data_IF_960014797652
#
_entry.id   IF_960014797652
#
_cell.length_a   1.000
_cell.length_b   1.000
_cell.length_c   1.000
_cell.angle_alpha   90.00
_cell.angle_beta   90.00
_cell.angle_gamma   90.00
#
_symmetry.space_group_name_H-M   'P 1'
#
loop_
_entity.id
_entity.type
_entity.pdbx_description
1 polymer ?
#
# COMPACT_ATOMS: atom_id res chain seq x y z
N UNK A 1 15.93 4.59 7.41
CA UNK A 1 14.81 3.95 6.67
C UNK A 1 14.78 4.36 5.35
N UNK A 2 14.75 3.63 4.30
CA UNK A 2 14.72 4.05 2.94
C UNK A 2 13.25 5.00 2.83
N UNK A 3 12.87 5.92 2.12
CA UNK A 3 12.14 6.67 2.22
C UNK A 3 10.80 6.03 1.57
N UNK A 4 10.08 5.65 1.60
CA UNK A 4 8.59 5.24 1.16
C UNK A 4 8.15 6.18 -0.05
N UNK A 5 7.81 5.59 -1.07
CA UNK A 5 7.65 6.21 -2.34
C UNK A 5 6.45 6.97 -2.23
N UNK A 6 5.76 8.08 -2.52
CA UNK A 6 4.42 9.30 -2.58
C UNK A 6 4.20 8.17 -3.53
N UNK A 7 4.39 8.03 -4.77
CA UNK A 7 3.52 7.09 -5.64
C UNK A 7 4.05 5.78 -6.23
N UNK A 8 3.11 4.87 -5.89
CA UNK A 8 3.26 3.14 -6.31
C UNK A 8 2.30 2.87 -7.09
N UNK A 9 2.82 1.63 -7.91
CA UNK A 9 1.16 1.14 -8.75
C UNK A 9 1.06 -0.10 -7.65
N UNK A 10 -0.60 -0.62 -7.68
CA UNK A 10 -0.62 -1.75 -7.00
C UNK A 10 -1.37 -2.29 -7.83
N UNK A 11 -1.35 -3.60 -7.51
CA UNK A 11 -1.10 -5.24 -8.70
C UNK A 11 -2.58 -5.73 -7.98
N UNK A 12 -3.67 -5.53 -6.76
CA UNK A 12 -4.49 -6.48 -6.71
C UNK A 12 -5.39 -6.85 -7.91
N UNK A 13 -5.95 -8.42 -7.34
CA UNK A 13 -7.24 -8.18 -8.68
C UNK A 13 -6.83 -8.34 -10.06
N UNK A 14 -5.29 -8.32 -10.64
CA UNK A 14 -4.91 -8.31 -11.68
C UNK A 14 -3.90 -9.80 -11.80
N UNK A 15 -3.88 -10.25 -12.85
CA UNK A 15 -3.68 -11.56 -12.74
C UNK A 15 -2.79 -11.85 -14.43
N UNK A 16 -2.15 -12.64 -14.67
CA UNK A 16 -1.47 -13.21 -15.94
C UNK A 16 -1.22 -11.65 -16.70
N UNK A 17 -1.22 -11.99 -18.28
CA UNK A 17 -0.69 -11.22 -19.43
C UNK A 17 -1.49 -9.73 -18.79
N UNK A 18 -2.72 -9.40 -17.92
CA UNK A 18 -2.83 -7.76 -17.53
C UNK A 18 -1.93 -7.89 -16.77
N UNK A 19 -2.12 -7.95 -15.45
CA UNK A 19 -0.28 -7.77 -14.76
C UNK A 19 0.68 -7.31 -15.23
N UNK A 20 1.12 -8.03 -16.61
CA UNK A 20 2.53 -7.79 -16.99
C UNK A 20 2.00 -6.79 -17.53
N UNK A 21 1.12 -6.53 -18.09
CA UNK A 21 1.24 -5.41 -19.47
C UNK A 21 0.69 -4.15 -18.31
N UNK A 22 0.04 -4.23 -17.16
CA UNK A 22 0.15 -2.71 -16.41
C UNK A 22 1.20 -2.55 -15.93
N UNK A 23 1.94 -3.47 -14.79
CA UNK A 23 3.40 -2.91 -14.70
C UNK A 23 4.38 -2.37 -15.91
N UNK A 24 4.16 -3.38 -16.98
CA UNK A 24 5.09 -2.69 -17.87
C UNK A 24 5.11 -1.57 -18.11
N UNK A 25 3.85 -1.29 -18.75
CA UNK A 25 3.10 0.40 -19.21
C UNK A 25 3.56 1.40 -17.52
N UNK A 26 3.47 0.91 -16.60
CA UNK A 26 3.46 1.81 -15.51
C UNK A 26 5.20 2.30 -15.20
N UNK A 27 6.07 0.93 -15.59
CA UNK A 27 7.72 0.92 -15.58
C UNK A 27 7.89 2.53 -16.49
N UNK A 28 7.57 2.14 -17.86
CA UNK A 28 7.56 2.77 -19.03
C UNK A 28 7.66 4.52 -18.96
N UNK A 29 6.19 4.70 -18.53
CA UNK A 29 5.75 5.81 -18.08
C UNK A 29 6.25 6.54 -17.09
N UNK A 30 7.07 5.91 -16.01
CA UNK A 30 8.16 6.44 -14.97
C UNK A 30 7.47 6.02 -13.84
N UNK A 31 6.64 4.69 -13.34
CA UNK A 31 6.17 4.19 -11.95
C UNK A 31 7.62 3.52 -11.59
N UNK A 32 7.73 4.10 -10.28
CA UNK A 32 9.39 3.36 -9.95
C UNK A 32 9.23 2.36 -8.24
N UNK A 33 7.77 2.63 -8.24
CA UNK A 33 7.10 1.77 -6.61
C UNK A 33 6.38 0.55 -7.44
N UNK A 34 6.67 -0.55 -6.84
CA UNK A 34 5.59 -1.82 -7.05
C UNK A 34 4.67 -2.55 -6.29
N UNK A 35 3.40 -1.88 -5.79
CA UNK A 35 3.14 -3.20 -4.50
C UNK A 35 2.21 -4.06 -4.88
N UNK A 36 2.66 -5.82 -4.25
CA UNK A 36 1.69 -7.13 -4.51
C UNK A 36 1.47 -7.51 -3.50
N UNK A 37 1.34 -8.68 -3.36
CA UNK A 37 1.13 -9.85 -1.95
C UNK A 37 1.14 -10.87 -2.80
N UNK A 38 1.32 -11.90 -1.75
CA UNK A 38 1.40 -13.52 -1.60
C UNK A 38 0.25 -13.96 -2.29
N UNK A 39 -0.96 -13.26 -1.20
CA UNK A 39 -2.48 -13.87 -1.81
C UNK A 39 -2.91 -13.21 -3.27
N UNK A 40 -1.87 -12.47 -3.48
CA UNK A 40 -2.86 -11.79 -4.85
C UNK A 40 -2.28 -12.92 -6.03
N UNK A 41 -1.63 -13.86 -5.94
CA UNK A 41 -0.91 -14.92 -6.90
C UNK A 41 -0.62 -14.27 -8.11
N UNK A 42 -0.19 -13.40 -8.19
CA UNK A 42 0.86 -12.51 -9.63
C UNK A 42 1.95 -12.25 -9.18
N UNK A 43 2.56 -12.51 -7.71
CA UNK A 43 4.15 -12.30 -7.70
C UNK A 43 5.17 -12.58 -8.84
N UNK A 44 4.53 -13.53 -9.98
CA UNK A 44 5.56 -14.15 -10.65
C UNK A 44 5.55 -13.59 -11.75
N UNK A 45 3.78 -13.13 -12.34
CA UNK A 45 3.81 -11.93 -13.34
C UNK A 45 4.51 -11.21 -12.84
N UNK A 46 4.19 -10.34 -11.81
CA UNK A 46 5.28 -8.75 -11.63
C UNK A 46 6.71 -8.82 -11.56
N UNK A 47 7.36 -10.56 -11.01
CA UNK A 47 8.34 -10.64 -11.41
C UNK A 47 9.25 -10.68 -12.79
N UNK A 48 8.21 -11.19 -13.58
CA UNK A 48 8.56 -10.92 -15.09
C UNK A 48 8.42 -10.02 -15.75
N UNK A 49 7.72 -9.05 -15.38
CA UNK A 49 7.33 -7.66 -16.34
C UNK A 49 8.24 -6.68 -15.61
N UNK A 50 8.81 -6.72 -14.48
CA UNK A 50 10.21 -5.86 -13.88
C UNK A 50 11.18 -7.04 -14.64
N UNK A 51 11.67 -7.83 -14.92
CA UNK A 51 12.63 -8.42 -15.39
C UNK A 51 12.90 -8.28 -16.80
N UNK A 52 11.54 -7.92 -17.15
CA UNK A 52 11.85 -7.17 -18.74
C UNK A 52 11.90 -6.04 -19.30
N UNK A 53 11.89 -5.30 -18.03
CA UNK A 53 11.85 -3.88 -18.07
C UNK A 53 13.41 -3.19 -18.79
N UNK A 54 14.07 -3.86 -18.23
CA UNK A 54 15.80 -3.18 -18.20
C UNK A 54 16.27 -2.46 -17.23
N UNK A 55 15.57 -2.03 -16.10
CA UNK A 55 15.14 -1.29 -15.22
C UNK A 55 16.48 -1.85 -14.05
N UNK A 56 16.88 -0.96 -13.29
CA UNK A 56 18.14 -1.82 -12.21
C UNK A 56 17.15 -2.03 -11.37
N UNK A 57 17.41 -3.12 -10.54
CA UNK A 57 16.68 -3.49 -9.09
C UNK A 57 16.80 -2.76 -8.34
N UNK A 58 17.80 -2.03 -7.93
CA UNK A 58 17.89 -1.01 -7.02
C UNK A 58 17.14 0.42 -7.74
N UNK A 59 16.69 0.43 -8.53
CA UNK A 59 16.09 1.83 -8.66
C UNK A 59 14.55 1.49 -8.75
N UNK A 60 14.30 0.40 -8.20
CA UNK A 60 13.09 0.00 -7.89
C UNK A 60 12.45 0.09 -6.46
N UNK A 61 11.69 0.61 -6.20
CA UNK A 61 10.81 -0.28 -4.29
C UNK A 61 10.00 -1.03 -4.38
N UNK A 62 10.44 -2.51 -4.15
CA UNK A 62 9.04 -3.17 -4.61
C UNK A 62 8.69 -3.80 -2.67
N UNK A 63 7.30 -3.78 -2.76
CA UNK A 63 6.56 -4.30 -1.59
C UNK A 63 5.97 -5.90 -1.90
N UNK A 64 5.96 -6.46 -1.35
CA UNK A 64 5.06 -7.74 -0.58
C UNK A 64 4.45 -7.76 0.58
N UNK A 65 3.72 -8.97 1.06
CA UNK A 65 3.02 -9.18 1.72
C UNK A 65 2.97 -10.38 1.91
N UNK A 66 3.06 -11.25 3.89
CA UNK A 66 2.93 -11.99 4.12
C UNK A 66 1.49 -12.78 3.87
N UNK A 67 0.88 -13.49 4.15
CA UNK A 67 -0.48 -14.07 4.19
C UNK A 67 -0.69 -14.61 5.21
N UNK A 68 -1.98 -14.76 6.11
CA UNK A 68 -2.13 -15.03 6.82
C UNK A 68 -1.68 -16.66 7.44
N UNK A 69 -1.57 -17.71 6.47
CA UNK A 69 -1.14 -18.68 6.64
C UNK A 69 0.42 -18.91 6.57
N UNK A 70 0.89 -18.01 6.26
CA UNK A 70 2.17 -18.04 6.24
C UNK A 70 3.16 -17.09 7.46
N UNK A 71 2.34 -16.92 8.75
CA UNK A 71 2.87 -15.67 10.01
C UNK A 71 3.60 -17.16 10.85
N UNK A 72 3.44 -18.29 11.05
CA UNK A 72 4.05 -18.93 11.47
C UNK A 72 5.82 -18.87 11.48
N UNK A 73 6.40 -18.81 12.77
CA UNK A 73 8.54 -18.42 12.61
C UNK A 73 8.96 -19.39 11.83
N UNK A 74 7.84 -20.39 11.64
CA UNK A 74 8.97 -21.47 10.47
C UNK A 74 8.70 -21.46 9.12
N UNK A 75 7.20 -21.03 8.59
CA UNK A 75 7.14 -20.52 7.68
C UNK A 75 7.26 -19.38 6.75
N UNK A 76 6.93 -18.24 7.79
CA UNK A 76 7.49 -16.63 7.20
C UNK A 76 8.44 -16.45 6.33
N UNK A 77 9.50 -17.13 6.83
CA UNK A 77 10.77 -16.50 6.10
C UNK A 77 10.81 -17.20 4.62
N UNK A 78 10.65 -18.58 5.02
CA UNK A 78 10.12 -19.57 3.65
C UNK A 78 9.43 -19.08 2.77
N UNK A 79 8.26 -18.23 3.24
CA UNK A 79 6.99 -17.77 2.53
C UNK A 79 7.51 -16.75 1.56
N UNK A 80 8.66 -15.77 1.96
CA UNK A 80 8.94 -14.71 1.93
C UNK A 80 10.03 -14.87 0.72
N UNK A 81 11.14 -15.92 1.46
CA UNK A 81 12.14 -16.47 0.39
C UNK A 81 11.58 -17.04 -1.47
N UNK A 82 10.24 -17.75 -1.13
CA UNK A 82 9.28 -18.31 -2.44
C UNK A 82 8.93 -16.93 -3.29
N UNK A 83 8.69 -15.95 -2.71
CA UNK A 83 8.08 -14.54 -3.15
C UNK A 83 8.98 -13.96 -3.80
N UNK A 84 10.40 -13.90 -3.07
CA UNK A 84 11.91 -13.76 -3.99
C UNK A 84 11.97 -14.21 -5.21
N UNK A 85 11.99 -15.61 -5.15
CA UNK A 85 12.00 -16.37 -6.35
C UNK A 85 10.74 -15.64 -7.02
N UNK A 86 9.51 -15.59 -7.27
CA UNK A 86 8.42 -15.45 -7.86
C UNK A 86 8.92 -13.88 -8.54
N UNK A 87 9.27 -12.74 -7.44
CA UNK A 87 9.53 -11.69 -8.17
C UNK A 87 11.13 -11.58 -9.01
N UNK A 88 11.85 -12.64 -8.93
CA UNK A 88 13.41 -13.05 -9.25
C UNK A 88 14.14 -11.96 -8.78
N UNK A 89 13.99 -11.49 -8.02
CA UNK A 89 14.76 -10.73 -6.88
C UNK A 89 15.19 -11.52 -5.48
N UNK A 90 16.42 -10.92 -4.68
CA UNK A 90 17.12 -11.35 -3.78
C UNK A 90 16.30 -10.77 -2.61
N UNK A 91 16.02 -9.54 -2.51
CA UNK A 91 15.51 -8.85 -1.64
C UNK A 91 14.21 -8.15 -2.23
N UNK A 92 13.32 -7.56 -1.27
CA UNK A 92 12.53 -6.71 -1.28
C UNK A 92 12.66 -5.52 -1.02
N UNK A 93 11.75 -3.98 -0.84
CA UNK A 93 12.36 -2.90 -0.17
C UNK A 93 11.31 -3.08 0.71
N UNK A 94 10.57 -3.60 1.09
CA UNK A 94 9.30 -3.47 1.90
C UNK A 94 8.19 -5.27 1.77
N UNK A 95 8.49 -5.75 3.30
CA UNK A 95 7.17 -6.22 3.92
C UNK A 95 6.88 -6.14 4.70
N UNK A 96 5.04 -6.66 4.35
CA UNK A 96 3.78 -6.52 5.19
C UNK A 96 3.36 -7.35 5.97
N UNK A 97 3.00 -7.54 7.32
CA UNK A 97 2.08 -8.43 7.55
C UNK A 97 0.55 -7.75 6.81
N UNK A 98 -0.27 -8.85 6.23
CA UNK A 98 -1.33 -8.42 5.07
C UNK A 98 -2.41 -8.16 6.06
N UNK A 99 -2.41 -8.76 7.03
CA UNK A 99 -3.91 -9.10 8.18
C UNK A 99 -3.64 -9.12 9.50
N UNK A 100 -3.95 -8.20 10.45
CA UNK A 100 -3.83 -8.78 11.78
C UNK A 100 -4.21 -10.54 12.11
N UNK A 101 -5.41 -10.61 11.70
CA UNK A 101 -5.59 -12.37 11.76
C UNK A 101 -5.76 -12.55 12.93
N UNK A 102 -6.27 -12.00 14.06
CA UNK A 102 -6.57 -12.10 15.25
C UNK A 102 -6.68 -13.29 16.20
N UNK A 103 -7.46 -14.36 15.31
CA UNK A 103 -7.49 -15.62 15.29
C UNK A 103 -7.30 -16.68 14.81
N UNK A 104 -6.08 -16.65 13.82
CA UNK A 104 -5.52 -17.75 13.00
C UNK A 104 -3.96 -18.36 14.12
N UNK A 105 -4.42 -18.37 15.05
CA UNK A 105 -3.70 -19.25 15.88
C UNK A 105 -1.79 -18.74 16.32
N UNK A 106 -1.37 -18.22 15.75
CA UNK A 106 -0.21 -17.50 15.65
C UNK A 106 -0.08 -16.24 16.69
N UNK A 107 0.37 -15.57 17.31
CA UNK A 107 0.56 -14.44 18.11
C UNK A 107 1.18 -13.73 17.38
N UNK A 108 0.56 -12.38 17.78
CA UNK A 108 1.39 -10.98 17.05
C UNK A 108 2.96 -11.17 17.69
N UNK A 109 3.47 -11.41 18.78
CA UNK A 109 4.64 -11.41 19.16
C UNK A 109 5.67 -12.12 18.11
N UNK A 110 4.98 -13.58 17.80
CA UNK A 110 5.60 -14.71 16.76
C UNK A 110 5.76 -14.11 15.57
N UNK A 111 4.63 -13.38 14.92
CA UNK A 111 5.26 -13.53 13.35
C UNK A 111 6.02 -12.08 13.12
N UNK A 112 5.80 -10.70 14.03
CA UNK A 112 6.56 -9.74 14.14
C UNK A 112 8.09 -9.89 14.87
N UNK A 113 7.91 -10.68 15.28
CA UNK A 113 9.94 -11.74 15.59
C UNK A 113 9.83 -11.90 14.16
N UNK A 114 9.05 -12.66 13.71
CA UNK A 114 9.82 -13.36 12.29
C UNK A 114 10.10 -12.56 11.44
N UNK A 115 9.05 -11.47 11.12
CA UNK A 115 9.32 -10.40 10.35
C UNK A 115 10.62 -9.64 10.40
N UNK A 116 11.15 -9.28 11.74
CA UNK A 116 11.92 -8.79 11.83
C UNK A 116 13.51 -9.20 11.70
N UNK A 117 13.32 -10.86 12.11
CA UNK A 117 14.42 -11.77 11.37
C UNK A 117 15.03 -11.97 9.97
N UNK A 118 13.08 -11.92 9.58
CA UNK A 118 13.83 -11.81 7.90
C UNK A 118 14.08 -10.62 7.21
N UNK A 119 14.01 -9.51 7.86
CA UNK A 119 15.17 -7.73 7.59
C UNK A 119 16.37 -8.30 8.21
N UNK A 120 16.67 -9.08 9.36
CA UNK A 120 18.01 -9.17 9.58
C UNK A 120 18.84 -9.88 8.84
N UNK A 121 18.38 -11.05 8.34
CA UNK A 121 18.80 -11.65 7.11
C UNK A 121 18.88 -11.07 5.60
N UNK A 122 17.68 -10.19 5.59
CA UNK A 122 18.64 -9.47 4.10
C UNK A 122 17.33 -9.75 3.12
N UNK A 123 15.97 -10.53 3.88
CA UNK A 123 15.35 -10.61 2.50
C UNK A 123 14.15 -9.29 2.16
N UNK A 124 14.22 -8.48 3.62
CA UNK A 124 13.81 -7.47 3.09
C UNK A 124 14.46 -6.08 3.69
N UNK A 125 14.25 -5.31 3.33
CA UNK A 125 15.16 -3.82 3.91
C UNK A 125 14.05 -3.17 4.79
N UNK A 126 13.20 -3.07 4.75
CA UNK A 126 11.96 -2.58 5.95
C UNK A 126 10.92 -3.38 5.86
N UNK A 127 10.14 -3.54 7.08
CA UNK A 127 9.23 -4.28 7.28
C UNK A 127 8.20 -3.13 7.63
N UNK A 128 6.72 -3.52 7.80
CA UNK A 128 5.88 -2.65 8.52
C UNK A 128 4.75 -3.81 8.41
N UNK A 129 3.25 -2.89 8.57
CA UNK A 129 1.99 -3.71 8.69
C UNK A 129 1.17 -3.07 8.07
N UNK A 130 0.06 -4.05 7.63
CA UNK A 130 -1.44 -3.77 7.14
C UNK A 130 -2.74 -3.54 7.88
N UNK A 131 -3.47 -3.02 7.56
CA UNK A 131 -4.42 -2.99 9.01
C UNK A 131 -5.00 -3.26 9.94
N UNK A 132 -3.70 -2.59 10.62
CA UNK A 132 -3.51 -2.81 12.42
C UNK A 132 -4.23 -1.35 12.31
N UNK A 133 -5.03 -1.40 13.61
CA UNK A 133 -5.49 -0.65 14.43
C UNK A 133 -4.69 -0.14 15.56
N UNK A 134 -5.15 0.99 16.41
CA UNK A 134 -4.15 1.92 17.11
C UNK A 134 -3.51 0.18 18.61
N UNK A 135 -4.36 -0.26 18.62
CA UNK A 135 -3.99 -1.35 19.83
C UNK A 135 -2.91 -2.00 19.27
N UNK A 136 -3.19 -2.99 18.11
CA UNK A 136 -2.42 -3.75 17.52
C UNK A 136 -0.89 -2.82 16.97
N UNK A 137 -1.43 -2.02 16.31
CA UNK A 137 0.10 -1.19 16.26
C UNK A 137 1.17 -1.11 17.38
N UNK A 138 0.58 -0.84 18.30
CA UNK A 138 1.41 -0.70 19.27
C UNK A 138 1.80 -2.00 20.33
N UNK A 139 1.25 -2.86 20.40
CA UNK A 139 1.63 -3.98 20.26
C UNK A 139 2.59 -4.45 19.39
N UNK A 140 2.92 -4.44 18.05
CA UNK A 140 3.81 -4.61 17.38
C UNK A 140 4.96 -3.79 17.38
N UNK A 141 4.68 -2.16 17.56
CA UNK A 141 6.11 -1.63 18.06
C UNK A 141 6.48 -1.72 19.26
N UNK A 142 5.84 -2.59 20.29
CA UNK A 142 6.60 -2.78 21.86
C UNK A 142 7.45 -4.30 21.22
N UNK A 143 7.17 -5.37 20.19
CA UNK A 143 8.02 -6.17 19.51
C UNK A 143 9.48 -5.98 19.32
N UNK A 144 9.34 -5.50 18.18
CA UNK A 144 10.08 -5.29 17.22
C UNK A 144 10.81 -3.91 17.31
N UNK A 145 10.13 -2.53 18.20
CA UNK A 145 10.93 -1.06 18.40
C UNK A 145 10.29 -0.61 17.74
N UNK A 146 10.31 0.97 18.20
CA UNK A 146 9.24 2.03 17.32
C UNK A 146 9.48 2.30 16.47
N UNK A 147 10.80 2.26 15.73
CA UNK A 147 11.18 2.94 14.89
C UNK A 147 11.44 1.82 13.44
N UNK A 148 11.39 0.51 14.25
CA UNK A 148 11.14 -0.28 12.75
C UNK A 148 10.02 -0.82 12.22
N UNK A 149 8.79 -0.24 12.37
CA UNK A 149 7.70 -0.19 11.88
C UNK A 149 7.82 1.10 10.96
N UNK A 150 7.78 0.62 9.16
CA UNK A 150 8.03 1.45 8.42
C UNK A 150 6.59 2.20 7.77
N UNK A 151 5.50 1.63 7.49
CA UNK A 151 4.37 1.97 7.04
C UNK A 151 3.46 1.26 7.71
N UNK A 152 2.10 1.41 8.04
CA UNK A 152 1.19 0.97 8.22
C UNK A 152 0.17 1.07 6.86
N UNK A 153 -0.28 0.26 6.22
CA UNK A 153 -0.93 0.33 4.69
C UNK A 153 -2.34 0.37 5.11
N UNK A 154 -3.33 1.10 4.93
CA UNK A 154 -4.75 0.96 5.46
C UNK A 154 -5.89 1.50 4.21
N UNK A 155 -6.72 1.06 4.19
CA UNK A 155 -7.98 1.68 3.09
C UNK A 155 -7.90 2.92 3.52
N UNK A 156 -7.80 4.04 2.97
CA UNK A 156 -8.08 5.45 3.19
C UNK A 156 -8.28 5.94 1.98
N UNK A 157 -9.42 6.87 1.76
CA UNK A 157 -10.19 7.72 0.92
C UNK A 157 -11.16 8.59 1.46
N UNK A 158 -11.64 9.51 0.82
CA UNK A 158 -12.12 10.84 0.91
C UNK A 158 -13.58 10.46 1.94
N UNK A 159 -13.85 9.15 1.56
CA UNK A 159 -15.10 8.33 2.26
C UNK A 159 -15.13 7.58 4.12
N UNK A 160 -12.92 7.62 3.43
CA UNK A 160 -12.57 7.06 4.96
C UNK A 160 -11.52 7.27 5.26
N UNK A 161 -11.79 8.79 6.36
CA UNK A 161 -10.25 8.86 6.12
C UNK A 161 -9.17 8.51 7.45
N UNK A 162 -9.67 8.11 8.33
CA UNK A 162 -9.58 7.14 9.22
C UNK A 162 -8.58 7.95 10.41
N UNK A 163 -9.24 9.08 10.67
CA UNK A 163 -8.49 10.21 11.50
C UNK A 163 -7.69 9.89 12.50
N UNK A 164 -8.80 9.10 13.45
CA UNK A 164 -8.16 8.88 14.58
C UNK A 164 -6.48 8.10 14.68
N UNK A 165 -7.09 6.89 13.81
CA UNK A 165 -5.53 5.95 13.32
C UNK A 165 -5.03 6.86 12.53
N UNK A 166 -4.82 7.74 11.79
CA UNK A 166 -4.10 8.53 11.35
C UNK A 166 -2.95 9.39 11.95
N UNK A 167 -3.75 10.40 12.66
CA UNK A 167 -2.95 11.10 13.60
C UNK A 167 -2.33 10.25 14.87
N UNK A 168 -2.56 9.20 15.30
CA UNK A 168 -1.75 8.45 16.06
C UNK A 168 -0.36 7.79 15.10
N UNK A 169 -0.49 7.35 13.98
CA UNK A 169 0.56 6.66 13.00
C UNK A 169 1.34 8.28 13.09
N UNK A 170 0.95 9.16 12.54
CA UNK A 170 2.18 10.48 12.83
C UNK A 170 2.08 10.99 13.68
N UNK A 171 2.36 10.66 14.24
CA UNK A 171 2.56 10.63 16.13
C UNK A 171 4.03 10.21 16.33
N UNK A 172 3.29 8.75 16.16
CA UNK A 172 4.14 7.46 16.39
C UNK A 172 5.75 7.26 15.42
N UNK A 173 5.56 8.39 14.07
CA UNK A 173 6.49 9.05 13.00
C UNK A 173 6.20 8.04 11.85
N UNK A 174 5.50 7.10 12.06
CA UNK A 174 5.03 5.65 11.28
C UNK A 174 4.40 6.16 9.83
N UNK A 175 4.99 5.92 8.56
CA UNK A 175 4.24 6.45 7.41
C UNK A 175 2.74 5.96 7.27
N UNK A 176 2.06 6.50 6.77
CA UNK A 176 0.66 6.28 6.26
C UNK A 176 0.59 5.73 4.57
N UNK A 177 0.28 4.66 4.14
CA UNK A 177 -0.27 4.26 2.93
C UNK A 177 -1.18 3.50 2.85
N UNK A 178 -1.68 4.47 1.72
CA UNK A 178 -3.35 4.44 1.70
C UNK A 178 -3.43 3.42 0.21
N UNK A 179 -4.18 2.00 0.54
CA UNK A 179 -4.76 1.58 -0.20
C UNK A 179 -6.57 1.93 -0.78
N UNK A 180 -6.78 1.31 -1.77
CA UNK A 180 -8.58 1.45 -2.20
C UNK A 180 -8.71 2.89 -2.07
N UNK A 181 -7.56 3.95 -2.42
CA UNK A 181 -7.59 5.26 -2.26
C UNK A 181 -9.24 5.70 -2.94
N UNK A 182 -9.92 5.32 -3.92
CA UNK A 182 -10.12 5.48 -5.32
C UNK A 182 -12.04 5.01 -4.93
N UNK A 183 -11.65 4.43 -3.46
CA UNK A 183 -13.01 3.41 -2.87
C UNK A 183 -13.78 2.82 -4.14
N UNK A 184 -13.01 2.20 -5.25
CA UNK A 184 -13.58 1.24 -5.99
C UNK A 184 -14.08 2.15 -7.09
N UNK A 185 -13.68 3.26 -7.17
CA UNK A 185 -14.05 3.96 -8.20
C UNK A 185 -15.81 5.20 -7.89
N UNK A 186 -16.01 4.63 -6.24
CA UNK A 186 -17.23 5.25 -6.07
C UNK A 186 -17.08 6.96 -6.07
N UNK A 187 -15.49 7.30 -5.49
CA UNK A 187 -15.51 8.98 -5.26
C UNK A 187 -14.90 9.46 -7.04
N UNK A 188 -14.91 8.73 -7.78
CA UNK A 188 -14.78 9.35 -8.93
C UNK A 188 -16.11 10.55 -9.45
N UNK A 189 -17.59 9.87 -9.02
CA UNK A 189 -18.63 10.24 -9.43
C UNK A 189 -19.34 11.33 -8.41
N UNK A 190 -18.71 11.50 -7.74
CA UNK A 190 -18.80 12.60 -6.40
C UNK A 190 -18.77 14.13 -6.64
N UNK A 191 -19.83 14.91 -6.56
CA UNK A 191 -20.10 15.94 -7.01
C UNK A 191 -19.23 16.84 -6.60
N UNK A 192 -18.79 16.89 -5.41
CA UNK A 192 -17.61 17.73 -4.76
C UNK A 192 -16.05 17.44 -5.30
N UNK A 193 -15.64 15.91 -5.48
CA UNK A 193 -14.65 15.77 -6.22
C UNK A 193 -15.01 16.58 -7.59
N UNK A 194 -15.88 16.18 -8.17
CA UNK A 194 -16.11 16.48 -9.74
C UNK A 194 -15.83 18.36 -9.86
N UNK A 195 -16.30 18.79 -9.26
CA UNK A 195 -16.23 20.56 -9.10
C UNK A 195 -14.48 20.97 -8.94
N UNK A 196 -13.90 20.31 -7.96
CA UNK A 196 -12.43 20.17 -7.29
C UNK A 196 -12.01 20.08 -9.18
N UNK A 197 -12.10 19.14 -9.36
CA UNK A 197 -11.31 18.48 -10.58
C UNK A 197 -11.30 19.46 -11.70
N UNK A 198 -12.63 19.79 -11.99
CA UNK A 198 -13.13 20.47 -12.82
C UNK A 198 -12.31 22.23 -12.84
N UNK A 199 -12.20 22.78 -11.70
CA UNK A 199 -11.34 24.03 -11.54
C UNK A 199 -10.11 24.07 -11.76
N UNK A 200 -9.63 22.52 -11.37
CA UNK A 200 -8.08 22.31 -11.69
C UNK A 200 -7.63 21.85 -13.09
N UNK A 201 -8.76 21.87 -14.04
CA UNK A 201 -8.58 21.25 -15.36
C UNK A 201 -7.91 19.71 -15.32
N UNK A 202 -8.60 18.98 -14.17
CA UNK A 202 -7.65 17.81 -13.45
C UNK A 202 -8.81 16.82 -13.46
N UNK A 203 -8.36 15.37 -13.38
CA UNK A 203 -9.58 14.27 -14.09
C UNK A 203 -9.82 13.99 -11.85
N UNK A 204 -10.73 13.60 -11.38
CA UNK A 204 -11.56 12.75 -10.22
C UNK A 204 -10.73 12.34 -9.60
N UNK A 205 -9.74 11.41 -10.36
CA UNK A 205 -9.07 9.98 -9.80
C UNK A 205 -7.67 11.13 -9.22
N UNK A 206 -7.17 12.18 -9.97
CA UNK A 206 -6.04 13.09 -9.70
C UNK A 206 -6.12 14.18 -8.67
N UNK A 207 -7.49 14.44 -8.62
CA UNK A 207 -7.95 15.21 -7.40
C UNK A 207 -7.96 14.07 -6.26
N UNK A 208 -8.24 13.49 -6.50
CA UNK A 208 -8.25 12.17 -4.71
C UNK A 208 -6.98 11.35 -4.73
N UNK A 209 -5.99 11.46 -5.72
CA UNK A 209 -4.72 11.16 -5.12
C UNK A 209 -3.51 12.10 -4.59
N UNK A 210 -3.82 13.24 -5.42
CA UNK A 210 -3.52 14.39 -4.58
C UNK A 210 -3.54 14.93 -3.37
N UNK A 211 -4.74 15.13 -3.43
CA UNK A 211 -5.52 14.94 -1.47
C UNK A 211 -4.82 13.94 -0.61
N UNK A 212 -4.09 12.50 -0.62
CA UNK A 212 -3.61 11.76 0.02
C UNK A 212 -2.14 12.06 0.25
N UNK A 213 -1.80 12.42 -1.11
CA UNK A 213 0.16 12.59 -1.34
C UNK A 213 -0.09 13.77 -0.12
N UNK A 214 -0.88 15.19 -0.83
CA UNK A 214 -0.78 16.39 0.31
C UNK A 214 -0.85 15.93 2.14
N UNK A 215 -2.03 15.20 1.90
CA UNK A 215 -1.54 14.63 3.57
C UNK A 215 -0.54 14.06 4.10
N UNK A 216 0.28 13.70 2.94
CA UNK A 216 1.35 13.31 3.47
C UNK A 216 1.56 11.68 3.32
N UNK A 217 0.25 10.61 2.66
CA UNK A 217 0.40 9.83 2.21
C UNK A 217 0.92 9.51 1.29
N UNK A 218 1.50 7.57 1.21
CA UNK A 218 1.76 6.76 0.26
C UNK A 218 0.22 6.41 -0.52
N UNK A 219 0.32 6.20 -1.88
CA UNK A 219 -0.83 5.99 -2.69
C UNK A 219 -0.18 5.15 -3.77
N UNK A 220 -1.23 3.86 -3.81
CA UNK A 220 -0.92 2.63 -4.49
C UNK A 220 -1.57 2.52 -5.92
N UNK A 221 -2.49 3.65 -6.57
CA UNK A 221 -3.38 3.06 -7.86
C UNK A 221 -3.45 2.00 -8.39
N UNK A 222 -4.24 1.62 -9.05
CA UNK A 222 -3.94 0.51 -9.84
C UNK A 222 -4.76 0.94 -11.28
N UNK A 223 -4.14 0.42 -12.73
CA UNK A 223 -5.37 0.57 -13.85
C UNK A 223 -4.67 -0.54 -14.88
N UNK A 224 -5.69 -1.23 -15.65
CA UNK A 224 -5.31 -2.49 -16.64
C UNK A 224 -5.07 -1.33 -18.00
N UNK A 225 -5.48 0.32 -17.64
CA UNK A 225 -5.37 1.15 -19.23
C UNK A 225 -4.26 2.26 -19.11
N UNK A 226 -3.30 2.00 -19.92
CA UNK A 226 -2.01 2.94 -19.70
C UNK A 226 -2.52 4.19 -19.83
N UNK A 227 -3.66 4.93 -20.79
CA UNK A 227 -3.94 6.00 -20.51
C UNK A 227 -4.43 6.52 -19.33
N UNK A 228 -4.76 5.92 -18.26
CA UNK A 228 -4.88 5.91 -16.29
C UNK A 228 -3.62 6.17 -15.83
N UNK A 229 -3.19 5.24 -16.18
CA UNK A 229 -1.75 5.10 -15.60
C UNK A 229 -0.85 6.79 -15.87
N UNK A 230 -0.73 7.11 -17.44
CA UNK A 230 -0.18 8.53 -17.12
C UNK A 230 -1.00 9.39 -16.82
N UNK A 231 -2.53 8.86 -16.64
CA UNK A 231 -3.14 10.54 -16.06
C UNK A 231 -3.28 10.59 -14.51
N UNK A 232 -3.08 9.21 -13.75
CA UNK A 232 -2.74 9.10 -12.50
C UNK A 232 -1.63 10.01 -11.95
N UNK A 233 -0.10 9.20 -13.00
CA UNK A 233 0.90 10.24 -12.57
C UNK A 233 1.18 11.80 -12.38
N UNK A 234 0.05 12.22 -13.05
CA UNK A 234 0.12 14.32 -13.24
C UNK A 234 -0.49 14.33 -11.43
N UNK A 235 -1.31 13.61 -10.82
CA UNK A 235 -1.60 13.69 -9.43
C UNK A 235 -0.01 14.39 -8.86
N UNK A 236 1.09 13.83 -9.08
CA UNK A 236 2.20 14.22 -7.88
C UNK A 236 2.31 15.79 -8.18
N UNK A 237 1.77 16.36 -9.25
CA UNK A 237 2.33 17.84 -9.97
C UNK A 237 1.19 18.72 -9.47
N UNK A 238 -0.03 18.12 -8.88
CA UNK A 238 -1.46 18.77 -8.79
C UNK A 238 -1.39 19.39 -7.04
N UNK A 239 -1.38 20.41 -7.35
CA UNK A 239 -2.02 21.25 -5.82
C UNK A 239 -3.09 21.77 -5.75
N UNK A 240 -3.88 21.16 -4.51
CA UNK A 240 -5.11 21.45 -3.99
C UNK A 240 -5.14 22.77 -3.06
N UNK A 241 -6.38 23.46 -2.97
CA UNK A 241 -5.80 24.72 -2.20
C UNK A 241 -6.63 24.57 -0.57
N UNK A 242 -6.27 24.73 0.53
CA UNK A 242 -7.19 25.01 1.42
C UNK A 242 -8.34 24.41 1.37
N UNK A 243 -9.23 25.47 0.74
CA UNK A 243 -10.57 25.40 0.54
C UNK A 243 -10.82 23.73 -0.11
N UNK A 244 -10.26 23.51 -1.41
CA UNK A 244 -10.69 22.04 -1.49
C UNK A 244 -10.35 20.86 -0.66
N UNK A 245 -9.31 20.93 0.40
CA UNK A 245 -8.81 19.97 1.15
C UNK A 245 -9.87 20.26 2.31
N UNK A 246 -10.32 20.98 2.56
CA UNK A 246 -11.53 20.71 3.46
C UNK A 246 -12.81 20.72 3.15
N UNK A 247 -13.20 20.67 1.86
CA UNK A 247 -14.32 20.32 0.96
C UNK A 247 -14.34 19.10 0.84
N UNK A 248 -13.19 18.16 0.53
CA UNK A 248 -12.47 16.73 0.69
C UNK A 248 -13.17 16.18 2.08
N UNK A 249 -12.21 16.72 3.04
CA UNK A 249 -12.49 16.58 4.95
C UNK A 249 -14.00 16.24 5.05
N UNK A 250 -14.66 16.82 4.21
CA UNK A 250 -16.27 17.27 4.68
C UNK A 250 -16.59 15.66 4.23
N UNK A 251 -16.05 15.19 2.83
CA UNK A 251 -16.97 13.75 2.37
C UNK A 251 -16.81 12.76 3.63
N UNK A 252 -16.10 12.64 4.46
CA UNK A 252 -16.22 11.67 5.58
C UNK A 252 -17.28 11.15 6.15
N UNK A 253 -17.42 9.68 5.81
CA UNK A 253 -18.82 8.90 6.28
C UNK A 253 -18.39 7.56 6.54
N UNK A 254 -16.98 7.48 7.22
CA UNK A 254 -17.14 6.15 8.03
C UNK A 254 -17.02 5.15 6.59
N UNK A 255 -17.09 5.12 5.68
CA UNK A 255 -17.64 5.10 4.09
C UNK A 255 -16.26 3.30 3.39
N UNK A 256 -15.77 2.13 4.59
CA UNK A 256 -15.29 1.35 5.03
C UNK A 256 -15.41 0.12 3.60
N UNK A 257 -14.82 -0.29 2.90
CA UNK A 257 -14.77 -1.03 1.86
C UNK A 257 -14.56 -2.41 1.99
N UNK A 258 -13.58 -2.65 2.74
CA UNK A 258 -12.79 -3.84 3.09
C UNK A 258 -12.76 -3.96 4.27
N UNK A 259 -13.24 -5.07 4.94
CA UNK A 259 -12.98 -5.61 6.57
C UNK A 259 -13.56 -7.34 6.65
N UNK A 260 -12.74 -8.02 5.92
CA UNK A 260 -13.01 -9.75 5.62
C UNK A 260 -13.28 -10.59 7.35
N UNK A 261 -14.08 -10.66 7.19
CA UNK A 261 -14.36 -11.92 8.67
C UNK A 261 -13.27 -12.65 8.76
N UNK A 262 -12.82 -12.81 9.89
CA UNK A 262 -11.91 -13.57 10.59
C UNK A 262 -10.35 -12.39 10.31
N UNK A 263 -10.00 -11.41 9.62
CA UNK A 263 -8.78 -10.76 9.28
C UNK A 263 -9.10 -9.82 9.94
N UNK A 264 -9.99 -8.58 9.22
CA UNK A 264 -9.90 -7.61 10.02
C UNK A 264 -10.18 -7.48 11.70
N UNK A 265 -9.08 -6.27 12.47
CA UNK A 265 -9.63 -6.04 13.66
C UNK A 265 -11.11 -5.85 13.71
N UNK A 266 -10.99 -5.13 15.38
CA UNK A 266 -12.07 -4.19 15.48
C UNK A 266 -11.24 -3.00 15.28
N UNK A 267 -11.83 -2.06 14.25
CA UNK A 267 -11.25 -0.59 13.94
C UNK A 267 -11.77 0.32 14.67
N UNK A 268 -10.87 1.40 15.10
CA UNK A 268 -11.22 2.44 16.12
C UNK A 268 -11.80 3.39 15.70
#
# INVERSE_FOLDING_TARGET
>A
MNKIPAFGLGTFRLKGQVVIDSVRNGLELGYRAIDTAQIYGNEADVGEAIASSGLRREDLFLTTKIWVDNYAKDKLAPSLEDSLAKLRTDYVDLTLIHWPAPNNGVSLEEFMTALADAKARGLTREIGVSNFNIALTQQAMAVVGKDAIATNQIELSPYLQNRKLVEFLQREGIHVTSYMTLAYGKVLGDPVIGAIAQRHEATPAQVVLAWAMQLGYSVIPSSTKRENLASNLRAQTLQLTADDMAQIAALERNGREVSPDGLAPHWD
#
